data_IF_114165995861
#
_entry.id   IF_114165995861
#
_cell.length_a   1.000
_cell.length_b   1.000
_cell.length_c   1.000
_cell.angle_alpha   90.00
_cell.angle_beta   90.00
_cell.angle_gamma   90.00
#
_symmetry.space_group_name_H-M   'P 1'
#
loop_
_entity.id
_entity.type
_entity.pdbx_description
1 polymer ?
#
# COMPACT_ATOMS: atom_id res chain seq x y z
N UNK A 1 4.48 41.51 5.94
CA UNK A 1 3.96 41.48 6.88
C UNK A 1 3.21 39.88 6.01
N UNK A 2 3.15 39.25 5.12
CA UNK A 2 2.50 38.61 3.99
C UNK A 2 3.31 36.58 4.02
N UNK A 3 4.56 36.73 4.44
CA UNK A 3 5.55 35.34 4.21
C UNK A 3 4.80 34.51 5.36
N UNK A 4 4.77 35.23 7.18
CA UNK A 4 4.19 34.30 7.90
C UNK A 4 3.20 33.35 7.80
N UNK A 5 2.28 34.50 6.94
CA UNK A 5 0.76 33.42 7.44
C UNK A 5 0.57 32.46 6.06
N UNK A 6 1.39 32.13 5.35
CA UNK A 6 1.74 31.36 4.13
C UNK A 6 2.42 30.09 4.04
N UNK A 7 3.54 30.28 5.59
CA UNK A 7 3.88 28.98 5.66
C UNK A 7 3.48 28.37 7.25
N UNK A 8 2.54 28.53 7.69
CA UNK A 8 1.65 28.31 8.69
C UNK A 8 0.72 27.20 8.06
N UNK A 9 0.12 27.81 6.84
CA UNK A 9 -1.03 27.21 6.01
C UNK A 9 -0.69 26.00 5.32
N UNK A 10 0.75 25.77 4.58
CA UNK A 10 1.99 24.78 4.49
C UNK A 10 1.45 23.97 5.66
N UNK A 11 2.27 24.17 6.65
CA UNK A 11 2.51 22.87 7.57
C UNK A 11 1.16 22.10 7.97
N UNK A 12 -0.25 23.02 8.10
CA UNK A 12 -1.41 22.49 8.05
C UNK A 12 -1.64 21.22 7.15
N UNK A 13 -1.31 21.40 5.94
CA UNK A 13 -1.30 20.94 4.94
C UNK A 13 -0.76 19.99 4.80
N UNK A 14 0.70 19.53 5.18
CA UNK A 14 1.28 18.73 4.89
C UNK A 14 1.08 17.62 6.41
N UNK A 15 0.67 18.46 7.63
CA UNK A 15 -0.03 17.12 7.96
C UNK A 15 -1.50 16.81 8.28
N UNK A 16 -1.61 17.29 7.63
CA UNK A 16 -3.52 16.53 6.56
C UNK A 16 -2.69 15.24 6.07
N UNK A 17 -2.24 15.33 4.96
CA UNK A 17 -1.88 14.81 4.07
C UNK A 17 -1.13 13.54 4.63
N UNK A 18 -0.13 13.86 5.64
CA UNK A 18 0.50 13.24 6.31
C UNK A 18 -0.16 12.06 7.09
N UNK A 19 -1.18 12.77 7.67
CA UNK A 19 -2.77 12.35 8.07
C UNK A 19 -3.56 11.15 7.41
N UNK A 20 -3.84 11.49 6.51
CA UNK A 20 -4.34 10.62 5.48
C UNK A 20 -3.70 9.31 4.78
N UNK A 21 -2.28 9.73 4.71
CA UNK A 21 -1.35 8.60 4.54
C UNK A 21 -1.44 7.57 5.25
N UNK A 22 -1.32 7.82 6.67
CA UNK A 22 -0.97 7.03 7.70
C UNK A 22 -2.56 6.58 7.81
N UNK A 23 -3.72 6.38 7.82
CA UNK A 23 -4.99 5.99 7.50
C UNK A 23 -5.10 5.21 6.24
N UNK A 24 -4.71 5.99 5.06
CA UNK A 24 -4.78 4.68 4.12
C UNK A 24 -4.00 3.68 4.28
N UNK A 25 -2.48 4.01 4.44
CA UNK A 25 -2.05 2.53 4.74
C UNK A 25 -2.40 1.85 5.74
N UNK A 26 -3.22 2.35 6.39
CA UNK A 26 -3.17 1.10 7.79
C UNK A 26 -4.95 0.74 7.46
N UNK A 27 -5.63 1.21 6.71
CA UNK A 27 -6.71 0.47 5.83
C UNK A 27 -6.36 -0.40 5.25
N UNK A 28 -5.68 -0.19 4.10
CA UNK A 28 -4.48 -1.20 2.69
C UNK A 28 -4.03 -2.37 3.64
N UNK A 29 -3.16 -1.92 4.80
CA UNK A 29 -2.74 -3.50 5.69
C UNK A 29 -3.76 -3.82 6.25
N UNK A 30 -5.01 -3.75 6.91
CA UNK A 30 -6.20 -4.50 7.17
C UNK A 30 -7.17 -5.19 6.02
N UNK A 31 -7.14 -4.47 5.18
CA UNK A 31 -8.04 -5.59 3.86
C UNK A 31 -6.94 -6.49 3.45
N UNK A 32 -5.59 -6.29 3.29
CA UNK A 32 -4.60 -7.52 2.99
C UNK A 32 -4.99 -8.80 4.11
N UNK A 33 -4.83 -8.30 5.16
CA UNK A 33 -4.97 -9.40 5.94
C UNK A 33 -6.24 -9.57 6.55
N UNK A 34 -7.43 -9.12 6.12
CA UNK A 34 -8.61 -9.71 5.94
C UNK A 34 -8.67 -10.59 4.98
N UNK A 35 -8.52 -10.40 3.50
CA UNK A 35 -8.33 -11.46 2.29
C UNK A 35 -7.68 -12.50 3.06
N UNK A 36 -6.58 -11.95 3.07
CA UNK A 36 -5.36 -13.25 3.36
C UNK A 36 -5.97 -14.20 4.39
N UNK A 37 -6.17 -13.61 5.08
CA UNK A 37 -7.04 -14.72 6.32
C UNK A 37 -8.33 -15.77 6.20
N UNK A 38 -9.26 -14.69 5.44
CA UNK A 38 -10.45 -15.59 4.58
C UNK A 38 -9.92 -16.44 3.56
N UNK A 39 -9.40 -15.96 2.76
CA UNK A 39 -9.21 -17.23 1.61
C UNK A 39 -8.30 -18.70 2.43
N UNK A 40 -7.75 -18.08 3.57
CA UNK A 40 -6.65 -19.44 4.26
C UNK A 40 -7.80 -19.91 5.20
N UNK A 41 -8.67 -19.64 5.90
CA UNK A 41 -9.65 -20.01 6.89
C UNK A 41 -11.06 -20.63 6.54
N UNK A 42 -11.42 -19.96 5.48
CA UNK A 42 -12.56 -20.29 4.95
C UNK A 42 -12.93 -21.29 3.85
N UNK A 43 -12.98 -22.38 3.75
CA UNK A 43 -13.32 -23.05 2.24
C UNK A 43 -14.21 -22.58 1.32
N UNK A 44 -15.22 -22.33 2.25
CA UNK A 44 -16.70 -22.17 1.65
C UNK A 44 -17.18 -21.02 2.35
N UNK A 45 -18.14 -20.11 1.73
CA UNK A 45 -18.26 -18.74 2.39
C UNK A 45 -19.85 -19.22 2.97
N UNK A 46 -19.52 -18.87 4.15
CA UNK A 46 -21.38 -18.90 4.31
C UNK A 46 -21.91 -17.44 4.90
N UNK A 47 -23.96 -17.56 5.54
CA UNK A 47 -23.76 -16.69 6.24
C UNK A 47 -23.75 -15.66 7.60
N UNK A 48 -22.31 -16.85 8.32
CA UNK A 48 -21.53 -16.71 9.16
C UNK A 48 -20.10 -17.34 9.24
N UNK A 49 -19.74 -16.86 10.01
CA UNK A 49 -18.20 -17.78 10.40
C UNK A 49 -18.67 -18.67 11.69
N UNK A 50 -18.33 -19.98 11.27
CA UNK A 50 -18.63 -21.04 12.81
C UNK A 50 -17.25 -20.92 12.93
N UNK A 51 -17.32 -21.70 14.50
CA UNK A 51 -16.67 -21.69 15.60
C UNK A 51 -14.74 -21.34 15.35
N UNK A 52 -14.83 -22.64 14.41
CA UNK A 52 -13.12 -22.80 13.38
C UNK A 52 -12.76 -22.25 12.61
N UNK A 53 -13.88 -21.20 12.06
CA UNK A 53 -13.17 -20.41 10.89
C UNK A 53 -13.02 -19.45 11.70
N UNK A 54 -13.71 -18.89 12.86
CA UNK A 54 -12.96 -17.55 13.55
C UNK A 54 -11.99 -17.67 14.82
N UNK A 55 -11.61 -18.98 15.14
CA UNK A 55 -10.20 -19.56 15.62
C UNK A 55 -9.39 -19.46 14.50
N UNK A 56 -9.42 -20.05 13.73
CA UNK A 56 -8.59 -20.30 12.48
C UNK A 56 -7.93 -18.76 11.93
N UNK A 57 -9.15 -17.39 11.67
CA UNK A 57 -8.71 -16.18 11.41
C UNK A 57 -7.76 -15.10 12.54
N UNK A 58 -8.35 -15.65 13.53
CA UNK A 58 -7.55 -14.98 14.75
C UNK A 58 -6.27 -15.56 14.95
N UNK A 59 -5.85 -16.47 15.08
CA UNK A 59 -4.61 -17.13 14.82
C UNK A 59 -4.08 -16.92 13.33
N UNK A 60 -4.37 -16.78 12.29
CA UNK A 60 -3.91 -16.10 11.13
C UNK A 60 -3.34 -14.85 11.48
N UNK A 61 -4.16 -14.26 12.13
CA UNK A 61 -4.13 -12.58 11.97
C UNK A 61 -3.44 -12.58 12.82
N UNK A 62 -3.36 -12.72 14.27
CA UNK A 62 -1.70 -12.84 14.71
C UNK A 62 -0.39 -12.95 14.50
N UNK A 63 -0.52 -14.38 13.90
CA UNK A 63 0.64 -15.03 13.03
C UNK A 63 1.18 -13.69 12.08
N UNK A 64 0.36 -12.91 11.06
CA UNK A 64 0.54 -12.42 10.47
C UNK A 64 1.27 -11.35 10.81
N UNK A 65 0.41 -10.44 11.41
CA UNK A 65 1.31 -9.24 12.52
C UNK A 65 2.64 -9.86 13.11
N UNK A 66 2.94 -10.73 13.75
CA UNK A 66 4.06 -11.15 14.26
C UNK A 66 4.90 -11.25 13.00
N UNK A 67 4.86 -11.95 12.29
CA UNK A 67 5.62 -11.97 10.39
C UNK A 67 6.26 -10.66 10.15
N UNK A 68 4.88 -9.82 9.71
CA UNK A 68 5.41 -8.49 9.08
C UNK A 68 6.10 -7.80 9.96
N UNK A 69 5.91 -7.39 11.55
CA UNK A 69 6.64 -6.91 12.41
C UNK A 69 8.37 -7.51 12.45
N UNK A 70 8.13 -8.74 12.53
CA UNK A 70 9.52 -9.83 12.05
C UNK A 70 10.71 -9.58 10.74
N UNK A 71 9.85 -9.06 9.78
CA UNK A 71 10.47 -8.81 8.54
C UNK A 71 10.58 -7.27 8.52
N UNK A 72 9.78 -6.57 9.05
CA UNK A 72 9.98 -5.25 9.14
C UNK A 72 11.28 -4.58 9.92
N UNK A 73 11.44 -5.04 10.76
CA UNK A 73 12.47 -4.66 12.30
C UNK A 73 13.66 -5.95 11.44
N UNK A 74 13.48 -7.20 11.29
CA UNK A 74 14.97 -7.97 10.20
C UNK A 74 15.45 -6.71 9.33
N UNK A 75 14.85 -5.73 8.47
CA UNK A 75 15.68 -5.70 7.45
C UNK A 75 16.13 -4.46 7.44
N UNK A 76 15.66 -3.62 8.66
CA UNK A 76 16.42 -2.78 9.42
C UNK A 76 17.54 -3.14 10.12
N UNK A 77 18.50 -3.81 10.39
CA UNK A 77 19.80 -4.51 10.82
C UNK A 77 20.39 -5.00 9.18
N UNK A 78 19.71 -4.99 8.29
CA UNK A 78 20.09 -5.49 7.18
C UNK A 78 20.35 -4.13 6.21
N UNK A 79 20.70 -3.12 7.03
CA UNK A 79 20.85 -1.65 6.61
C UNK A 79 21.80 -1.21 5.17
N UNK A 80 22.29 -2.35 3.70
CA UNK A 80 22.86 -2.17 3.52
C UNK A 80 21.90 -2.89 2.03
N UNK A 81 20.67 -2.82 1.72
CA UNK A 81 19.77 -3.14 0.66
C UNK A 81 18.36 -2.23 0.60
N UNK A 82 18.55 -1.38 1.09
CA UNK A 82 17.10 -0.76 1.48
C UNK A 82 17.10 0.61 0.15
N UNK A 83 18.91 0.74 -0.18
CA UNK A 83 18.63 1.61 -1.61
C UNK A 83 17.30 1.65 -2.66
N UNK A 84 17.22 0.58 -2.60
CA UNK A 84 16.76 0.05 -3.94
C UNK A 84 15.20 -0.33 -4.28
N UNK A 85 14.49 -0.39 -3.37
CA UNK A 85 12.88 -1.19 -2.99
C UNK A 85 12.38 0.17 -3.14
N UNK A 86 12.60 1.51 -2.76
CA UNK A 86 11.21 2.44 -2.49
C UNK A 86 10.95 3.14 -3.73
N UNK A 87 11.65 2.89 -4.83
CA UNK A 87 11.75 3.78 -6.07
C UNK A 87 11.07 2.71 -7.11
N UNK A 88 11.05 1.53 -7.03
CA UNK A 88 10.36 0.86 -8.10
C UNK A 88 8.78 0.31 -7.85
N UNK A 89 8.44 0.37 -6.76
CA UNK A 89 6.75 0.61 -6.48
C UNK A 89 6.15 2.05 -7.40
N UNK A 90 6.98 3.56 -6.86
CA UNK A 90 6.55 4.58 -7.65
C UNK A 90 7.03 4.07 -9.64
N UNK A 91 7.78 3.77 -9.58
CA UNK A 91 8.40 3.47 -10.56
C UNK A 91 7.71 2.43 -12.09
N UNK A 92 6.87 1.49 -11.25
CA UNK A 92 5.77 0.85 -12.24
C UNK A 92 4.29 1.33 -12.49
N UNK A 93 3.87 2.64 -11.65
CA UNK A 93 2.70 3.45 -12.37
C UNK A 93 3.21 4.48 -13.30
N UNK A 94 4.51 4.79 -13.23
CA UNK A 94 5.07 6.33 -13.94
C UNK A 94 5.20 5.82 -15.92
N UNK A 95 5.13 4.67 -15.91
CA UNK A 95 5.70 3.90 -17.27
C UNK A 95 4.35 3.79 -18.08
N UNK A 96 2.74 3.98 -17.42
CA UNK A 96 1.49 3.85 -18.10
C UNK A 96 0.88 5.14 -18.45
N UNK A 97 1.13 6.26 -18.31
CA UNK A 97 0.91 7.34 -18.36
C UNK A 97 1.71 8.36 -19.88
N UNK A 98 2.18 7.82 -20.49
CA UNK A 98 3.07 8.85 -21.29
C UNK A 98 3.10 8.34 -22.69
N UNK A 99 2.12 7.19 -23.14
CA UNK A 99 2.01 7.27 -24.84
C UNK A 99 0.63 7.19 -25.09
N UNK A 100 0.48 8.53 -24.96
CA UNK A 100 -0.64 8.92 -26.23
C UNK A 100 -0.44 10.30 -25.89
N UNK A 101 0.43 11.36 -26.70
CA UNK A 101 -0.35 12.70 -27.62
C UNK A 101 0.90 13.15 -28.55
N UNK A 102 0.99 12.61 -30.13
CA UNK A 102 1.94 13.26 -30.73
C UNK A 102 1.56 12.80 -32.16
N UNK A 103 0.62 13.08 -33.03
CA UNK A 103 0.23 12.75 -34.23
C UNK A 103 1.36 13.57 -35.48
N UNK A 104 1.25 12.86 -36.53
CA UNK A 104 1.53 13.25 -37.89
C UNK A 104 2.77 12.50 -38.35
N UNK A 105 3.02 11.67 -39.66
CA UNK A 105 2.31 11.78 -40.76
C UNK A 105 2.74 11.03 -41.97
N UNK A 106 2.41 10.68 -43.30
CA UNK A 106 2.56 9.82 -43.96
C UNK A 106 3.33 7.91 -44.07
N UNK A 107 2.95 7.12 -44.82
CA UNK A 107 2.72 7.22 -46.11
C UNK A 107 1.78 5.61 -46.63
N UNK A 108 0.93 5.73 -47.31
CA UNK A 108 0.20 4.92 -48.19
C UNK A 108 1.14 3.96 -49.35
N UNK A 109 0.50 2.99 -49.36
CA UNK A 109 0.51 1.89 -50.49
C UNK A 109 1.41 0.32 -50.14
N UNK A 110 1.14 -0.65 -50.42
CA UNK A 110 0.39 -1.13 -51.74
C UNK A 110 -0.91 -2.46 -50.87
#
# INVERSE_FOLDING_TARGET
MDSETKEENQDNFLTQLNTLNKIITSFKETCKISSYCFDKCVSYPEKSLSNTNKKCIWNCTQRYLECDYFIKNRSKDSGKLDSLNFLDEVNMNASRFNKSSGSSEYILKD
#
